data_IF_710096580803
#
_entry.id   IF_710096580803
#
_cell.length_a   1.000
_cell.length_b   1.000
_cell.length_c   1.000
_cell.angle_alpha   90.00
_cell.angle_beta   90.00
_cell.angle_gamma   90.00
#
_symmetry.space_group_name_H-M   'P 1'
#
loop_
_entity.id
_entity.type
_entity.pdbx_description
1 polymer ?
#
# COMPACT_ATOMS: atom_id res chain seq x y z
N UNK A 1 23.89 21.35 -79.12
CA UNK A 1 23.39 22.52 -78.69
C UNK A 1 21.84 21.59 -78.29
N UNK A 2 21.15 22.67 -77.09
CA UNK A 2 20.19 22.24 -76.53
C UNK A 2 19.46 21.26 -75.50
N UNK A 3 18.97 22.05 -74.82
CA UNK A 3 19.22 21.37 -73.43
C UNK A 3 18.04 21.47 -73.27
N UNK A 4 17.55 20.17 -72.32
CA UNK A 4 15.57 19.47 -72.50
C UNK A 4 16.05 19.51 -70.74
N UNK A 5 14.92 20.59 -70.36
CA UNK A 5 14.85 20.88 -68.81
C UNK A 5 13.97 18.86 -69.11
N UNK A 6 13.85 18.77 -67.60
CA UNK A 6 13.10 17.49 -67.25
C UNK A 6 12.57 18.13 -65.84
N UNK A 7 11.22 18.36 -65.93
CA UNK A 7 10.10 19.04 -65.07
C UNK A 7 10.04 18.12 -63.75
N UNK A 8 10.29 18.41 -62.66
CA UNK A 8 10.55 17.47 -61.53
C UNK A 8 8.94 17.53 -60.81
N UNK A 9 7.80 16.58 -61.05
CA UNK A 9 6.94 16.51 -60.57
C UNK A 9 6.92 15.99 -59.19
N UNK A 10 6.03 16.84 -58.07
CA UNK A 10 6.36 16.66 -56.93
C UNK A 10 5.08 15.86 -56.56
N UNK A 11 5.23 14.42 -55.75
CA UNK A 11 4.54 13.12 -55.27
C UNK A 11 4.01 13.66 -54.25
N UNK A 12 2.54 14.35 -54.15
CA UNK A 12 1.95 14.01 -52.79
C UNK A 12 2.00 13.08 -52.25
N UNK A 13 1.77 13.19 -50.84
CA UNK A 13 2.10 12.34 -49.36
C UNK A 13 0.66 11.91 -49.53
N UNK A 14 0.07 10.62 -49.42
CA UNK A 14 -1.13 9.78 -49.22
C UNK A 14 -1.46 9.72 -47.65
N UNK A 15 -2.56 10.94 -47.84
CA UNK A 15 -3.75 11.10 -46.85
C UNK A 15 -4.28 9.94 -45.56
N UNK A 16 -3.81 10.10 -44.41
CA UNK A 16 -4.34 9.57 -43.35
C UNK A 16 -5.68 9.30 -43.57
N UNK A 17 -5.92 7.83 -43.91
CA UNK A 17 -7.62 7.02 -44.00
C UNK A 17 -8.64 7.16 -42.75
N UNK A 18 -9.61 7.18 -43.24
CA UNK A 18 -10.41 7.43 -41.62
C UNK A 18 -10.33 6.26 -40.68
N UNK A 19 -9.19 5.33 -40.89
CA UNK A 19 -9.39 4.42 -39.68
C UNK A 19 -8.65 4.44 -38.34
N UNK A 20 -7.70 5.76 -39.09
CA UNK A 20 -6.69 5.75 -38.04
C UNK A 20 -7.60 7.33 -37.28
N UNK A 21 -8.57 7.93 -37.19
CA UNK A 21 -9.42 8.77 -37.09
C UNK A 21 -10.10 8.31 -36.03
N UNK A 22 -10.62 6.93 -36.44
CA UNK A 22 -11.63 6.56 -35.13
C UNK A 22 -10.90 5.81 -34.43
N UNK A 23 -9.50 5.26 -34.98
CA UNK A 23 -8.79 4.58 -33.05
C UNK A 23 -8.50 5.70 -32.44
N UNK A 24 -8.32 6.84 -33.10
CA UNK A 24 -7.46 7.97 -32.21
C UNK A 24 -8.70 8.65 -30.92
N UNK A 25 -9.76 8.57 -32.01
CA UNK A 25 -10.79 9.06 -31.19
C UNK A 25 -11.21 8.34 -30.28
N UNK A 26 -11.48 6.64 -30.60
CA UNK A 26 -11.77 5.43 -29.71
C UNK A 26 -10.89 5.32 -28.27
N UNK A 27 -9.41 5.70 -28.89
CA UNK A 27 -8.69 6.06 -27.85
C UNK A 27 -8.69 6.76 -26.88
N UNK A 28 -8.97 8.11 -27.45
CA UNK A 28 -9.16 9.32 -26.51
C UNK A 28 -10.82 9.25 -25.40
N UNK A 29 -11.55 8.56 -26.05
CA UNK A 29 -12.62 7.98 -25.36
C UNK A 29 -12.89 7.12 -24.24
N UNK A 30 -12.07 5.94 -24.36
CA UNK A 30 -11.34 5.09 -23.60
C UNK A 30 -10.49 5.85 -22.54
N UNK A 31 -9.20 6.69 -22.81
CA UNK A 31 -9.10 7.37 -21.86
C UNK A 31 -9.44 8.38 -21.01
N UNK A 32 -10.78 8.65 -21.52
CA UNK A 32 -11.83 10.15 -20.94
C UNK A 32 -12.63 8.90 -19.76
N UNK A 33 -13.02 7.65 -20.08
CA UNK A 33 -14.04 7.09 -19.25
C UNK A 33 -13.05 6.49 -18.19
N UNK A 34 -11.54 5.96 -18.83
CA UNK A 34 -11.00 5.93 -17.03
C UNK A 34 -10.32 6.48 -16.77
N UNK A 35 -10.48 7.95 -16.75
CA UNK A 35 -9.93 8.95 -15.81
C UNK A 35 -11.31 8.88 -15.03
N UNK A 36 -12.69 8.60 -15.24
CA UNK A 36 -13.95 9.03 -14.54
C UNK A 36 -13.88 7.48 -13.26
N UNK A 37 -13.29 6.82 -13.74
CA UNK A 37 -13.04 5.59 -12.65
C UNK A 37 -11.42 5.81 -11.82
N UNK A 38 -11.51 5.65 -10.55
CA UNK A 38 -10.23 5.62 -9.64
C UNK A 38 -9.47 4.53 -10.25
N UNK A 39 -7.95 4.93 -8.74
CA UNK A 39 -7.02 4.25 -9.62
C UNK A 39 -7.02 2.39 -9.11
N UNK A 40 -6.69 1.47 -9.78
CA UNK A 40 -6.52 0.51 -9.79
C UNK A 40 -5.16 0.53 -8.47
N UNK A 41 -5.43 -0.09 -7.44
CA UNK A 41 -4.01 0.33 -6.40
C UNK A 41 -4.11 -1.77 -5.76
N UNK A 42 -2.99 -2.14 -6.40
CA UNK A 42 -2.47 -3.64 -6.24
C UNK A 42 -2.55 -3.66 -4.48
N UNK A 43 -2.56 -4.55 -3.84
CA UNK A 43 -2.61 -5.20 -2.64
C UNK A 43 -2.29 -6.37 -1.52
N UNK A 44 -1.84 -7.24 -0.67
CA UNK A 44 -1.57 -8.58 -0.46
C UNK A 44 -2.83 -8.79 0.27
N UNK A 45 -3.26 -9.74 -0.09
CA UNK A 45 -4.15 -10.60 0.39
C UNK A 45 -5.59 -11.01 -0.28
N UNK A 46 -6.36 -11.29 0.51
CA UNK A 46 -8.21 -11.54 -0.20
C UNK A 46 -8.67 -10.19 -0.08
N UNK A 47 -9.58 -9.94 -0.57
CA UNK A 47 -10.77 -9.16 -0.25
C UNK A 47 -11.48 -9.16 1.72
N UNK A 48 -10.67 -7.87 2.01
CA UNK A 48 -11.03 -7.46 3.47
C UNK A 48 -10.17 -7.59 4.32
N UNK A 49 -9.12 -7.63 3.81
CA UNK A 49 -7.75 -7.74 4.27
C UNK A 49 -7.67 -6.20 4.44
N UNK A 50 -6.59 -6.04 5.90
CA UNK A 50 -6.30 -5.14 6.50
C UNK A 50 -5.38 -4.10 5.17
N UNK A 51 -4.83 -5.05 4.40
CA UNK A 51 -4.05 -4.11 3.49
C UNK A 51 -5.12 -3.50 2.17
N UNK A 52 -6.65 -4.14 2.02
CA UNK A 52 -7.63 -3.29 1.32
C UNK A 52 -8.43 -2.30 1.94
N UNK A 53 -8.42 -2.55 3.56
CA UNK A 53 -8.03 -1.44 4.28
C UNK A 53 -7.77 -0.12 3.97
N UNK A 54 -6.31 -0.23 3.89
CA UNK A 54 -5.58 0.84 3.23
C UNK A 54 -5.47 1.50 2.41
N UNK A 55 -6.14 0.56 1.41
CA UNK A 55 -6.08 1.51 -0.32
C UNK A 55 -7.45 1.96 -0.34
N UNK A 56 -8.49 1.61 0.46
CA UNK A 56 -9.96 2.69 1.00
C UNK A 56 -9.55 3.50 1.58
N UNK A 57 -8.65 3.09 2.45
CA UNK A 57 -8.28 4.60 3.38
C UNK A 57 -7.55 6.17 2.64
N UNK A 58 -6.42 5.57 2.13
CA UNK A 58 -5.83 5.90 1.20
C UNK A 58 -6.16 6.95 -0.11
N UNK A 59 -7.14 6.36 -0.85
CA UNK A 59 -7.86 6.57 -2.20
C UNK A 59 -9.23 7.15 -1.55
N UNK A 60 -9.70 7.62 -2.82
CA UNK A 60 -11.18 7.81 -2.76
C UNK A 60 -11.48 7.12 -4.67
N UNK A 61 -12.21 6.59 -3.87
CA UNK A 61 -13.19 5.18 -5.03
C UNK A 61 -12.79 4.64 -5.71
N UNK A 62 -10.77 3.74 -4.87
CA UNK A 62 -10.13 2.97 -5.68
C UNK A 62 -10.54 2.28 -6.22
N UNK A 63 -9.79 0.91 -7.21
CA UNK A 63 -10.28 -0.33 -7.64
C UNK A 63 -9.21 -1.55 -7.08
N UNK A 64 -9.15 -1.75 -5.62
CA UNK A 64 -8.29 -2.29 -5.13
C UNK A 64 -8.28 -3.89 -5.99
N UNK A 65 -7.24 -4.65 -6.07
CA UNK A 65 -6.23 -5.23 -6.92
C UNK A 65 -5.79 -6.26 -6.00
N UNK A 66 -6.51 -7.18 -5.65
CA UNK A 66 -5.97 -8.34 -5.03
C UNK A 66 -4.73 -9.37 -5.58
N UNK A 67 -3.39 -9.38 -5.04
CA UNK A 67 -2.51 -10.28 -5.41
C UNK A 67 -1.98 -10.81 -4.16
N UNK A 68 -1.42 -12.39 -4.56
CA UNK A 68 -1.29 -13.48 -3.26
C UNK A 68 -0.57 -13.04 -2.28
N UNK A 69 1.25 -12.13 -2.44
CA UNK A 69 1.84 -11.41 -1.63
C UNK A 69 2.06 -10.39 -1.98
N UNK A 70 3.46 -9.99 -1.31
CA UNK A 70 4.13 -8.65 -0.85
C UNK A 70 4.71 -8.32 -2.64
N UNK A 71 5.57 -9.46 -2.75
CA UNK A 71 6.22 -9.17 -3.71
C UNK A 71 5.51 -9.14 -5.10
N UNK A 72 4.44 -9.86 -4.99
CA UNK A 72 3.06 -9.63 -6.24
C UNK A 72 2.96 -8.20 -6.31
N UNK A 73 3.06 -7.67 -5.36
CA UNK A 73 2.21 -6.06 -4.92
C UNK A 73 3.56 -5.24 -5.75
N UNK A 74 4.71 -5.58 -5.82
CA UNK A 74 5.78 -4.57 -6.18
C UNK A 74 5.69 -5.27 -7.72
N UNK A 75 6.07 -6.06 -8.07
CA UNK A 75 5.92 -6.55 -9.44
C UNK A 75 5.14 -6.17 -10.17
N UNK A 76 3.51 -6.05 -9.54
CA UNK A 76 2.65 -5.39 -10.35
C UNK A 76 2.80 -3.95 -10.78
N UNK A 77 3.34 -3.45 -9.58
CA UNK A 77 3.05 -2.23 -9.72
C UNK A 77 4.41 -2.16 -10.49
N UNK A 78 6.18 -2.59 -10.13
CA UNK A 78 6.82 -1.82 -11.47
C UNK A 78 6.45 -2.09 -12.93
N UNK A 79 5.21 -3.86 -13.29
CA UNK A 79 4.87 -4.16 -14.59
C UNK A 79 3.98 -2.89 -14.79
N UNK A 80 2.95 -2.67 -13.95
CA UNK A 80 2.27 -1.41 -14.41
C UNK A 80 0.86 -2.73 -14.64
N UNK A 81 0.86 -3.77 -14.63
CA UNK A 81 -0.06 -4.96 -14.53
C UNK A 81 0.40 -5.98 -13.76
N UNK A 82 -1.07 -6.34 -13.37
CA UNK A 82 -0.98 -8.13 -13.27
C UNK A 82 -0.82 -9.26 -14.02
N UNK A 83 0.15 -9.97 -13.10
CA UNK A 83 0.30 -10.75 -14.30
C UNK A 83 -0.94 -11.54 -14.97
N UNK A 84 -1.24 -11.87 -15.60
CA UNK A 84 -2.32 -12.38 -16.76
C UNK A 84 -2.95 -13.86 -15.45
N UNK A 85 -4.54 -13.50 -14.84
CA UNK A 85 -5.41 -14.66 -14.68
C UNK A 85 -5.02 -16.01 -15.28
N UNK A 86 -5.22 -17.14 -14.73
CA UNK A 86 -5.48 -18.42 -15.86
C UNK A 86 -6.08 -17.96 -16.84
N UNK A 87 -6.05 -18.67 -18.56
CA UNK A 87 -7.24 -18.58 -19.60
C UNK A 87 -8.35 -18.49 -19.28
N UNK A 88 -9.21 -17.61 -19.33
CA UNK A 88 -10.47 -17.97 -19.40
C UNK A 88 -11.08 -16.84 -18.75
N UNK A 89 -10.61 -16.23 -17.79
CA UNK A 89 -11.20 -14.66 -17.44
C UNK A 89 -11.33 -13.62 -18.56
N UNK A 90 -12.98 -13.30 -18.39
CA UNK A 90 -12.91 -11.75 -19.10
C UNK A 90 -12.53 -10.48 -18.37
N UNK A 91 -11.19 -10.59 -17.30
CA UNK A 91 -11.23 -9.33 -16.68
C UNK A 91 -9.94 -9.10 -17.74
N UNK A 92 -10.63 -7.14 -18.05
CA UNK A 92 -9.79 -6.54 -19.20
C UNK A 92 -8.00 -6.33 -18.65
N UNK A 93 -7.22 -7.18 -18.82
CA UNK A 93 -5.71 -6.72 -18.51
C UNK A 93 -5.65 -5.09 -19.18
N UNK A 94 -6.22 -4.16 -19.66
CA UNK A 94 -5.82 -2.88 -19.92
C UNK A 94 -5.62 -2.46 -19.56
N UNK A 95 -5.72 -1.91 -18.39
CA UNK A 95 -5.56 -0.79 -17.11
C UNK A 95 -4.65 -0.69 -16.18
N UNK A 96 -3.39 0.19 -16.48
CA UNK A 96 -2.79 -0.27 -15.87
C UNK A 96 -2.21 0.05 -14.39
N UNK A 97 -1.88 -0.62 -13.22
CA UNK A 97 -1.84 -0.77 -12.11
C UNK A 97 -1.30 0.76 -11.42
N UNK A 98 -1.61 1.25 -10.87
CA UNK A 98 -1.41 3.10 -10.65
C UNK A 98 -0.23 3.13 -9.75
N UNK A 99 -0.69 2.04 -8.70
CA UNK A 99 0.50 2.39 -7.32
C UNK A 99 0.10 0.98 -6.70
N UNK A 100 0.81 0.50 -5.38
CA UNK A 100 0.51 -0.70 -4.14
C UNK A 100 0.44 -0.34 -3.34
N UNK A 101 0.27 -0.66 -2.16
CA UNK A 101 -0.29 -0.30 -0.76
C UNK A 101 0.17 -1.65 0.16
N UNK A 102 1.46 -1.21 0.59
CA UNK A 102 2.19 -2.74 1.46
C UNK A 102 2.74 -1.94 3.00
N UNK A 103 2.34 -3.19 3.96
CA UNK A 103 2.12 -2.77 5.31
C UNK A 103 3.89 -2.50 5.62
N UNK A 104 4.49 -1.67 6.49
CA UNK A 104 5.25 -1.62 6.65
C UNK A 104 5.99 -1.48 8.40
N UNK A 105 5.06 -1.49 8.74
CA UNK A 105 5.35 -1.94 10.50
C UNK A 105 3.76 -1.58 11.21
N UNK A 106 3.83 -2.21 12.23
CA UNK A 106 2.42 -2.83 12.92
C UNK A 106 3.01 -2.04 14.61
N UNK A 107 2.32 -1.58 15.30
CA UNK A 107 2.82 -1.27 16.80
C UNK A 107 2.80 -2.13 17.68
N UNK A 108 2.18 -3.81 17.50
CA UNK A 108 2.74 -4.83 18.25
C UNK A 108 3.83 -5.87 17.68
N UNK A 109 3.42 -5.42 16.30
CA UNK A 109 4.43 -7.01 15.46
C UNK A 109 6.05 -6.24 15.03
N UNK A 110 5.81 -4.82 15.09
CA UNK A 110 6.74 -4.37 14.63
C UNK A 110 7.24 -4.23 13.23
N UNK A 111 8.51 -4.13 12.51
CA UNK A 111 8.65 -4.18 11.35
C UNK A 111 8.28 -4.92 10.70
N UNK A 112 7.92 -4.76 9.35
CA UNK A 112 7.53 -5.68 8.21
C UNK A 112 8.86 -5.77 7.27
N UNK A 113 9.90 -6.65 7.92
CA UNK A 113 11.29 -6.74 6.73
C UNK A 113 11.22 -6.67 5.30
N UNK A 114 10.26 -7.83 5.23
CA UNK A 114 10.25 -8.05 3.78
C UNK A 114 10.10 -6.78 2.90
N UNK A 115 9.28 -5.77 2.78
CA UNK A 115 9.21 -4.91 2.40
C UNK A 115 9.80 -3.57 2.18
N UNK A 116 11.13 -3.60 3.57
CA UNK A 116 11.82 -2.85 3.25
C UNK A 116 13.00 -3.36 2.20
N UNK A 117 13.01 -4.56 1.85
CA UNK A 117 14.12 -5.31 1.07
C UNK A 117 13.56 -5.24 -0.13
N UNK A 118 12.34 -5.27 -0.19
CA UNK A 118 11.26 -5.37 -1.87
C UNK A 118 11.70 -3.60 -2.19
N UNK A 119 11.63 -2.74 -1.53
CA UNK A 119 11.32 -1.41 -1.69
C UNK A 119 12.72 -0.79 -2.21
N UNK A 120 13.82 -1.46 -1.86
CA UNK A 120 15.28 -1.55 -2.79
C UNK A 120 15.34 -2.58 -3.77
N UNK A 121 14.90 -3.52 -4.33
CA UNK A 121 14.83 -4.21 -5.37
C UNK A 121 13.99 -3.93 -6.33
N UNK A 122 13.12 -3.40 -6.47
CA UNK A 122 11.89 -2.71 -7.52
C UNK A 122 12.36 -1.40 -7.46
N UNK A 123 13.24 -0.40 -7.09
CA UNK A 123 13.33 0.85 -7.77
C UNK A 123 12.09 2.22 -7.39
N UNK A 124 10.99 0.96 -6.61
CA UNK A 124 10.15 2.16 -6.46
C UNK A 124 9.99 3.25 -5.22
N UNK A 125 9.50 3.87 -5.40
CA UNK A 125 8.70 5.54 -4.57
C UNK A 125 8.05 5.69 -4.01
N UNK A 126 8.07 5.66 -3.08
CA UNK A 126 6.75 6.31 -1.76
C UNK A 126 6.39 7.66 -1.97
N UNK A 127 5.38 7.29 -2.25
CA UNK A 127 4.03 8.66 -2.67
C UNK A 127 3.26 8.87 -1.56
N UNK A 128 3.23 7.78 -0.45
CA UNK A 128 2.39 8.45 0.90
C UNK A 128 2.20 7.02 1.85
N UNK A 129 1.86 7.10 3.00
CA UNK A 129 1.64 6.17 3.77
C UNK A 129 0.13 7.02 4.55
N UNK A 130 -0.37 5.87 5.09
CA UNK A 130 -1.31 5.38 5.61
C UNK A 130 -1.71 4.54 7.20
N UNK A 131 -2.33 5.17 8.16
CA UNK A 131 -2.14 4.02 9.31
C UNK A 131 -3.77 3.54 9.28
N UNK A 132 -4.10 2.48 9.79
CA UNK A 132 -5.18 1.56 9.83
C UNK A 132 -5.46 0.66 11.38
N UNK A 133 -6.40 0.94 11.92
CA UNK A 133 -6.52 0.67 13.08
C UNK A 133 -6.36 -1.23 12.97
N UNK A 134 -6.11 -1.78 13.74
CA UNK A 134 -6.27 -3.59 13.56
C UNK A 134 -7.43 -3.97 14.56
N UNK A 135 -8.78 -4.24 14.48
CA UNK A 135 -9.62 -4.43 15.05
C UNK A 135 -9.75 -5.80 14.82
N UNK A 136 -9.66 -6.89 15.77
CA UNK A 136 -10.53 -7.91 15.73
C UNK A 136 -11.63 -8.70 16.01
N UNK A 137 -12.09 -9.58 15.76
CA UNK A 137 -13.21 -10.13 16.06
C UNK A 137 -13.20 -11.80 15.55
N UNK A 138 -14.16 -12.63 16.73
CA UNK A 138 -14.23 -13.94 16.50
C UNK A 138 -15.41 -13.92 15.51
N UNK A 139 -15.69 -14.72 14.33
CA UNK A 139 -17.06 -14.92 13.71
C UNK A 139 -17.06 -15.72 13.12
N UNK A 140 -18.32 -16.40 13.14
CA UNK A 140 -18.50 -17.73 12.23
C UNK A 140 -19.47 -17.49 10.89
N UNK A 141 -20.35 -18.99 10.80
CA UNK A 141 -21.24 -19.23 9.89
C UNK A 141 -22.33 -18.26 10.94
N UNK A 142 -23.79 -17.84 10.23
CA UNK A 142 -24.64 -17.58 10.89
C UNK A 142 -25.76 -18.81 11.49
N UNK A 143 -26.00 -18.30 12.72
CA UNK A 143 -26.93 -19.49 13.36
C UNK A 143 -25.78 -20.18 14.29
N UNK A 144 -24.51 -20.18 14.48
CA UNK A 144 -23.59 -20.78 15.15
C UNK A 144 -23.30 -19.96 16.87
N UNK A 145 -23.63 -20.73 17.78
CA UNK A 145 -23.37 -20.00 19.22
C UNK A 145 -21.50 -20.31 19.24
N UNK A 146 -21.09 -19.11 20.32
CA UNK A 146 -19.47 -19.27 20.34
C UNK A 146 -19.21 -20.83 21.25
N UNK A 147 -20.29 -21.26 22.27
CA UNK A 147 -19.96 -22.47 23.00
C UNK A 147 -20.14 -23.59 22.02
N UNK A 148 -20.23 -23.61 20.53
CA UNK A 148 -20.25 -24.76 19.71
C UNK A 148 -19.18 -24.57 18.82
N UNK A 149 -18.52 -23.29 19.12
CA UNK A 149 -16.89 -23.61 18.73
C UNK A 149 -16.24 -24.37 18.82
N UNK A 150 -15.34 -25.43 17.91
CA UNK A 150 -14.07 -26.38 18.36
C UNK A 150 -12.49 -25.58 17.90
N UNK A 151 -13.06 -25.10 16.37
CA UNK A 151 -11.86 -24.47 15.81
C UNK A 151 -11.93 -22.84 15.45
N UNK A 152 -10.44 -22.62 15.43
CA UNK A 152 -10.70 -21.25 14.65
C UNK A 152 -9.12 -21.01 14.04
N UNK A 153 -9.67 -20.08 13.38
CA UNK A 153 -8.59 -20.13 12.02
C UNK A 153 -8.55 -18.71 12.23
N UNK A 154 -7.25 -18.35 11.65
CA UNK A 154 -6.36 -17.28 11.17
C UNK A 154 -4.65 -17.10 10.65
N UNK A 155 -4.51 -15.78 10.09
CA UNK A 155 -3.21 -15.46 10.39
C UNK A 155 -2.40 -15.57 11.79
N UNK A 156 -1.09 -16.59 11.44
CA UNK A 156 -0.42 -16.52 13.05
C UNK A 156 -0.36 -15.44 14.05
N UNK A 157 -0.31 -14.24 13.31
CA UNK A 157 -0.38 -12.76 14.18
C UNK A 157 -1.92 -12.48 14.33
N UNK A 158 -2.79 -12.87 14.38
CA UNK A 158 -3.57 -12.13 14.70
C UNK A 158 -4.20 -13.62 15.57
N UNK A 159 -4.30 -14.93 15.56
CA UNK A 159 -3.97 -15.67 16.75
C UNK A 159 -3.12 -15.22 17.70
N UNK A 160 -1.76 -14.54 17.77
CA UNK A 160 -1.11 -14.25 18.75
C UNK A 160 -1.33 -12.78 18.88
N UNK A 161 -2.19 -11.86 18.56
CA UNK A 161 -2.80 -10.40 19.07
C UNK A 161 -4.00 -11.07 20.10
N UNK A 162 -4.88 -12.26 19.49
CA UNK A 162 -5.48 -12.39 20.29
C UNK A 162 -5.81 -13.77 21.28
N UNK A 163 -4.52 -13.85 21.48
CA UNK A 163 -4.15 -15.31 22.48
C UNK A 163 -4.78 -15.13 23.58
N UNK A 164 -4.92 -14.08 24.74
CA UNK A 164 -5.55 -13.97 25.94
C UNK A 164 -7.01 -14.02 25.81
N UNK A 165 -7.70 -13.92 24.93
CA UNK A 165 -9.36 -14.09 24.58
C UNK A 165 -9.35 -15.92 23.83
N UNK A 166 -8.51 -15.97 23.24
CA UNK A 166 -8.51 -17.55 22.81
C UNK A 166 -8.22 -18.56 23.39
N UNK A 167 -7.36 -18.37 24.73
CA UNK A 167 -7.51 -19.53 25.50
C UNK A 167 -8.10 -19.23 26.82
N UNK A 168 -9.30 -18.53 26.83
CA UNK A 168 -10.28 -18.99 27.58
C UNK A 168 -11.54 -20.05 27.85
N UNK A 169 -11.10 -20.82 26.22
CA UNK A 169 -11.63 -21.57 25.67
C UNK A 169 -11.03 -22.94 25.02
N UNK A 170 -11.20 -24.09 24.99
CA UNK A 170 -11.10 -25.26 24.64
C UNK A 170 -10.50 -25.53 23.17
N UNK A 171 -10.44 -24.57 22.48
CA UNK A 171 -10.43 -24.23 20.69
C UNK A 171 -8.79 -24.90 19.79
N UNK A 172 -9.30 -25.59 19.47
CA UNK A 172 -8.25 -26.02 18.22
C UNK A 172 -7.42 -24.83 17.20
N UNK A 173 -6.95 -24.02 17.17
CA UNK A 173 -6.02 -23.02 16.54
C UNK A 173 -5.23 -23.00 15.63
N UNK A 174 -6.09 -22.93 14.60
CA UNK A 174 -5.26 -23.22 13.02
C UNK A 174 -5.25 -21.91 12.31
N UNK A 175 -3.74 -22.33 11.81
CA UNK A 175 -3.35 -21.26 10.89
C UNK A 175 -3.66 -20.70 9.41
N UNK A 176 -3.76 -20.34 8.71
CA UNK A 176 -4.04 -19.72 7.10
C UNK A 176 -3.34 -18.84 6.68
N UNK A 177 -3.02 -18.49 5.82
CA UNK A 177 -2.13 -17.43 4.97
C UNK A 177 -2.60 -16.40 5.22
N UNK A 178 -3.79 -15.78 4.95
CA UNK A 178 -4.11 -14.47 5.87
C UNK A 178 -5.35 -14.69 6.44
N UNK A 179 -5.96 -13.41 7.60
CA UNK A 179 -7.08 -13.05 7.97
C UNK A 179 -8.31 -13.62 7.46
N UNK A 180 -8.18 -12.91 6.27
CA UNK A 180 -9.54 -12.49 5.03
C UNK A 180 -9.44 -14.11 4.80
N UNK A 181 -8.30 -14.87 4.24
CA UNK A 181 -8.72 -16.29 3.82
C UNK A 181 -9.48 -17.23 4.97
N UNK A 182 -9.01 -16.74 6.22
CA UNK A 182 -10.11 -17.85 7.00
C UNK A 182 -11.40 -17.70 6.78
N UNK A 183 -12.05 -16.49 6.39
CA UNK A 183 -13.33 -16.31 5.98
C UNK A 183 -13.93 -16.91 5.01
N UNK A 184 -12.80 -17.07 4.25
CA UNK A 184 -12.57 -17.82 2.65
C UNK A 184 -13.34 -19.19 2.66
N UNK A 185 -12.41 -19.71 3.77
CA UNK A 185 -12.20 -21.20 3.78
C UNK A 185 -13.32 -21.42 4.43
N UNK A 186 -13.81 -21.06 5.30
CA UNK A 186 -15.09 -21.58 6.26
C UNK A 186 -16.17 -21.14 5.71
N UNK A 187 -16.13 -20.00 5.00
CA UNK A 187 -17.57 -19.98 3.66
C UNK A 187 -17.51 -21.34 2.59
N UNK A 188 -16.25 -21.57 2.21
CA UNK A 188 -16.46 -22.22 0.55
C UNK A 188 -16.77 -23.82 1.40
N UNK A 189 -15.84 -24.31 2.60
CA UNK A 189 -16.44 -25.57 2.93
C UNK A 189 -17.70 -25.75 3.71
N UNK A 190 -18.51 -24.09 4.11
CA UNK A 190 -19.36 -24.72 4.93
C UNK A 190 -19.31 -25.14 6.58
N UNK A 191 -18.39 -24.50 6.77
CA UNK A 191 -17.56 -25.74 7.70
C UNK A 191 -18.24 -25.19 9.10
N UNK A 192 -19.27 -26.04 9.71
CA UNK A 192 -20.01 -25.90 11.02
C UNK A 192 -18.91 -25.91 12.75
N UNK A 193 -18.82 -25.23 13.10
CA UNK A 193 -18.23 -25.49 14.65
C UNK A 193 -17.24 -24.41 14.49
N UNK A 194 -17.12 -23.93 13.25
CA UNK A 194 -15.67 -23.74 13.19
C UNK A 194 -15.92 -21.58 12.80
N UNK A 195 -14.48 -20.71 13.30
CA UNK A 195 -14.71 -19.65 13.39
C UNK A 195 -13.24 -18.93 12.75
N UNK A 196 -13.32 -17.87 12.39
CA UNK A 196 -12.27 -16.99 12.48
C UNK A 196 -12.09 -15.48 13.06
N UNK A 197 -10.99 -15.46 13.28
CA UNK A 197 -10.24 -14.25 13.65
C UNK A 197 -9.82 -13.23 12.56
N UNK A 198 -10.56 -12.15 12.62
CA UNK A 198 -10.30 -11.47 11.49
C UNK A 198 -10.84 -9.82 11.51
N UNK A 199 -11.12 -9.22 10.60
CA UNK A 199 -11.62 -7.62 10.73
C UNK A 199 -13.00 -8.05 10.73
N UNK A 200 -13.99 -7.02 11.30
CA UNK A 200 -15.28 -7.45 11.16
C UNK A 200 -15.73 -6.53 9.66
N UNK A 201 -14.70 -5.61 9.12
CA UNK A 201 -15.35 -5.60 7.64
C UNK A 201 -15.27 -7.19 7.17
N UNK A 202 -14.18 -7.52 7.16
CA UNK A 202 -14.23 -8.92 6.58
C UNK A 202 -15.13 -9.64 6.80
N UNK A 203 -15.34 -9.81 8.04
CA UNK A 203 -17.03 -10.78 9.10
C UNK A 203 -17.93 -10.58 7.68
N UNK A 204 -17.91 -9.23 7.76
CA UNK A 204 -19.49 -9.00 6.94
C UNK A 204 -19.66 -9.09 5.20
N UNK A 205 -18.09 -9.12 4.49
CA UNK A 205 -17.50 -9.55 3.08
C UNK A 205 -18.49 -10.38 3.29
N UNK A 206 -17.99 -11.40 3.80
CA UNK A 206 -17.52 -12.92 3.99
C UNK A 206 -18.91 -13.22 4.47
N UNK A 207 -20.71 -12.74 4.81
CA UNK A 207 -21.45 -12.95 5.44
C UNK A 207 -21.45 -13.26 6.87
N UNK A 208 -20.36 -13.84 7.62
CA UNK A 208 -19.85 -14.06 9.14
C UNK A 208 -20.18 -13.44 9.64
N UNK A 209 -21.45 -13.86 11.13
CA UNK A 209 -21.77 -13.52 12.28
C UNK A 209 -20.46 -13.11 12.93
N UNK A 210 -20.90 -11.94 13.74
CA UNK A 210 -19.32 -11.48 14.84
C UNK A 210 -20.12 -12.16 16.13
N UNK A 211 -19.06 -13.20 16.61
CA UNK A 211 -19.56 -14.25 18.02
C UNK A 211 -18.98 -13.00 19.25
N UNK A 212 -17.72 -12.31 18.78
CA UNK A 212 -16.97 -11.59 19.83
C UNK A 212 -16.13 -11.12 19.18
N UNK A 213 -16.27 -9.78 19.34
CA UNK A 213 -15.79 -8.16 19.14
C UNK A 213 -14.81 -7.54 19.99
N UNK A 214 -13.84 -6.63 19.35
CA UNK A 214 -12.99 -6.25 19.81
C UNK A 214 -11.85 -7.02 20.74
N UNK A 215 -11.43 -8.51 20.51
CA UNK A 215 -10.72 -9.72 20.90
C UNK A 215 -9.29 -9.49 21.15
N UNK A 216 -8.83 -8.03 20.32
CA UNK A 216 -7.31 -8.13 20.26
C UNK A 216 -6.55 -7.79 22.17
N UNK A 217 -5.41 -7.98 21.80
CA UNK A 217 -4.68 -7.92 23.62
C UNK A 217 -4.20 -6.44 23.71
N UNK A 218 -4.10 -5.91 22.73
CA UNK A 218 -3.74 -4.33 22.56
C UNK A 218 -4.96 -3.39 21.84
N UNK A 219 -5.95 -2.89 22.82
CA UNK A 219 -7.18 -2.25 22.40
C UNK A 219 -6.49 -0.72 21.07
N UNK A 220 -5.55 -0.45 21.07
CA UNK A 220 -4.78 0.95 20.15
C UNK A 220 -3.77 0.43 19.09
N UNK A 221 -3.80 -1.04 18.55
CA UNK A 221 -3.16 -1.74 17.81
C UNK A 221 -3.64 -1.54 16.36
N UNK A 222 -2.69 -0.69 15.93
CA UNK A 222 -2.50 0.07 13.96
C UNK A 222 -1.27 -0.65 13.40
N UNK A 223 -1.70 -0.44 12.15
CA UNK A 223 -0.33 -0.88 10.93
C UNK A 223 -0.63 0.13 10.09
N UNK A 224 1.16 0.95 9.87
CA UNK A 224 0.85 1.95 9.03
C UNK A 224 1.54 1.14 7.76
N UNK A 225 1.21 1.62 6.52
CA UNK A 225 0.95 0.85 5.48
C UNK A 225 1.95 2.26 4.34
N UNK A 226 2.77 1.76 3.28
CA UNK A 226 3.28 2.62 2.36
C UNK A 226 2.76 3.11 1.08
N UNK A 227 2.16 3.39 0.55
CA UNK A 227 1.14 3.74 -0.77
C UNK A 227 3.06 3.65 -1.97
N UNK A 228 2.90 2.73 -2.61
CA UNK A 228 4.48 2.52 -3.70
C UNK A 228 3.87 2.95 -4.98
N UNK A 229 4.73 3.65 -5.54
CA UNK A 229 4.45 4.05 -6.90
C UNK A 229 5.86 3.93 -8.04
N UNK A 230 5.65 3.74 -9.04
CA UNK A 230 7.07 4.10 -10.33
C UNK A 230 7.22 5.23 -9.62
N UNK A 231 8.04 6.10 -9.92
CA UNK A 231 9.13 7.32 -10.08
C UNK A 231 8.12 8.71 -10.95
N UNK A 232 7.80 7.83 -12.27
CA UNK A 232 7.02 8.55 -13.24
C UNK A 232 5.83 8.65 -13.04
N UNK A 233 5.15 7.47 -12.28
CA UNK A 233 3.46 7.48 -12.02
C UNK A 233 3.35 8.38 -10.44
N UNK A 234 4.36 8.26 -9.23
CA UNK A 234 4.28 8.91 -8.29
C UNK A 234 3.41 10.13 -8.12
N UNK A 235 3.58 11.52 -9.34
CA UNK A 235 2.94 12.67 -9.26
C UNK A 235 1.55 12.43 -9.23
N UNK A 236 1.32 11.58 -9.64
CA UNK A 236 -0.15 11.15 -10.46
C UNK A 236 -0.94 10.11 -9.20
N UNK A 237 -0.05 9.80 -8.36
CA UNK A 237 -0.45 8.86 -7.61
C UNK A 237 -0.71 10.26 -6.30
N UNK A 238 0.06 10.79 -6.07
CA UNK A 238 0.21 11.97 -5.06
C UNK A 238 -1.22 12.75 -5.40
N UNK A 239 -1.52 13.02 -6.82
CA UNK A 239 -2.76 13.74 -6.36
C UNK A 239 -3.90 13.45 -6.54
N UNK A 240 -3.99 11.94 -6.54
CA UNK A 240 -5.59 11.32 -6.14
C UNK A 240 -5.26 11.04 -4.42
N UNK A 241 -4.10 11.08 -4.01
CA UNK A 241 -3.98 10.89 -2.61
C UNK A 241 -4.80 12.07 -1.34
N UNK A 242 -4.24 13.69 -2.37
CA UNK A 242 -4.28 14.83 -2.71
C UNK A 242 -5.92 15.49 -2.82
N UNK A 243 -6.17 14.47 -4.15
CA UNK A 243 -8.08 14.75 -3.94
C UNK A 243 -9.00 14.13 -3.07
N UNK A 244 -8.60 13.20 -2.66
CA UNK A 244 -9.67 12.50 -1.49
C UNK A 244 -9.18 13.01 -0.59
N UNK A 245 -8.27 14.15 0.00
CA UNK A 245 -8.42 14.65 0.96
C UNK A 245 -9.47 16.04 0.47
N UNK A 246 -9.19 16.88 -0.46
CA UNK A 246 -10.33 18.06 -0.70
C UNK A 246 -11.35 17.66 -0.78
N UNK A 247 -12.47 16.35 -1.73
CA UNK A 247 -13.12 16.21 -1.62
C UNK A 247 -13.97 16.04 -0.12
N UNK A 248 -13.48 15.60 0.30
CA UNK A 248 -14.16 15.40 1.88
C UNK A 248 -13.78 16.45 2.77
N UNK A 249 -13.69 18.12 2.22
CA UNK A 249 -13.75 19.32 2.56
C UNK A 249 -14.93 19.21 2.15
N UNK A 250 -15.28 19.11 0.84
CA UNK A 250 -16.03 20.14 0.10
C UNK A 250 -17.40 19.35 0.60
N UNK A 251 -17.60 17.80 0.74
CA UNK A 251 -19.35 17.35 1.41
C UNK A 251 -19.35 17.63 2.52
N UNK A 252 -19.22 18.16 3.37
CA UNK A 252 -19.93 18.95 4.60
C UNK A 252 -21.48 19.40 4.48
N UNK A 253 -22.32 18.33 3.96
CA UNK A 253 -23.82 18.27 4.35
C UNK A 253 -24.15 17.08 4.01
N UNK A 254 -24.96 16.27 5.03
CA UNK A 254 -26.15 15.55 5.35
C UNK A 254 -25.93 14.25 4.41
N UNK A 255 -25.11 13.36 4.52
CA UNK A 255 -25.42 11.74 4.06
C UNK A 255 -25.18 11.05 5.43
N UNK A 256 -26.45 10.44 5.74
CA UNK A 256 -25.81 9.01 6.81
C UNK A 256 -25.43 7.73 6.19
N UNK A 257 -24.07 7.89 6.13
CA UNK A 257 -23.70 6.69 5.87
C UNK A 257 -23.91 6.08 7.36
N UNK A 258 -24.11 4.87 6.44
CA UNK A 258 -24.13 3.49 7.94
C UNK A 258 -22.29 3.90 7.95
N UNK A 259 -22.10 3.82 9.47
CA UNK A 259 -21.24 3.86 10.22
C UNK A 259 -19.99 2.47 9.98
N UNK A 260 -19.51 3.04 8.76
CA UNK A 260 -17.90 2.06 8.83
C UNK A 260 -17.16 2.36 9.92
N UNK A 261 -17.53 2.50 11.28
CA UNK A 261 -16.93 2.82 12.42
C UNK A 261 -15.23 1.82 12.28
N UNK A 262 -14.57 2.89 12.53
CA UNK A 262 -13.28 2.87 12.72
C UNK A 262 -12.19 2.05 12.13
N UNK A 263 -12.58 2.86 10.53
CA UNK A 263 -11.30 2.93 9.52
C UNK A 263 -10.12 4.41 10.28
N UNK A 264 -9.06 4.43 10.66
CA UNK A 264 -8.31 5.30 11.44
C UNK A 264 -8.23 6.76 10.56
N UNK A 265 -7.67 7.68 11.08
CA UNK A 265 -7.81 9.33 10.52
C UNK A 265 -7.31 9.07 8.80
N UNK A 266 -8.42 9.37 8.34
CA UNK A 266 -8.06 9.69 6.86
C UNK A 266 -6.75 10.35 6.66
N UNK A 267 -6.39 10.16 5.31
CA UNK A 267 -5.12 11.08 4.66
C UNK A 267 -5.91 12.25 4.69
N UNK A 268 -7.23 13.13 4.65
CA UNK A 268 -7.54 14.31 4.69
C UNK A 268 -7.08 15.03 6.12
N UNK A 269 -6.96 14.47 7.52
CA UNK A 269 -6.54 14.48 8.43
C UNK A 269 -5.47 14.46 8.35
N UNK A 270 -4.80 13.85 8.11
CA UNK A 270 -2.90 13.55 7.89
C UNK A 270 -2.87 14.65 7.05
N UNK A 271 -3.63 15.51 6.02
CA UNK A 271 -3.00 16.89 4.99
C UNK A 271 -3.19 18.02 5.49
N UNK A 272 -4.01 17.84 6.55
CA UNK A 272 -4.19 19.14 7.48
C UNK A 272 -3.53 19.89 8.77
N UNK A 273 -2.30 18.18 9.36
CA UNK A 273 -1.28 18.56 10.03
C UNK A 273 -0.53 19.17 9.30
N UNK A 274 0.00 19.66 8.30
CA UNK A 274 0.82 20.34 7.51
C UNK A 274 2.29 19.41 7.45
N UNK A 275 2.51 18.36 8.56
CA UNK A 275 3.75 17.87 8.60
C UNK A 275 4.35 16.92 6.85
N UNK A 276 5.44 17.23 7.07
CA UNK A 276 5.50 16.14 5.27
C UNK A 276 6.57 15.49 6.34
N UNK A 277 7.10 14.11 5.81
CA UNK A 277 7.86 13.45 5.99
C UNK A 277 8.59 12.75 4.96
N UNK A 278 9.69 12.91 5.27
CA UNK A 278 10.68 12.04 3.89
C UNK A 278 11.29 10.57 4.43
N UNK A 279 11.36 9.50 3.62
CA UNK A 279 11.80 8.33 4.10
C UNK A 279 12.85 8.36 2.88
N UNK A 280 13.89 7.72 3.59
CA UNK A 280 15.54 7.73 2.96
C UNK A 280 15.78 5.94 3.31
N UNK A 281 16.99 5.75 2.58
CA UNK A 281 17.55 5.03 3.24
C UNK A 281 19.38 4.81 2.90
N UNK A 282 19.97 4.62 3.10
CA UNK A 282 21.43 4.79 3.48
C UNK A 282 22.46 3.71 3.97
N UNK A 283 23.61 3.20 3.24
CA UNK A 283 24.59 2.74 3.86
C UNK A 283 25.33 3.32 4.19
N UNK A 284 26.20 3.59 5.56
CA UNK A 284 27.38 4.09 6.21
C UNK A 284 28.94 3.74 5.59
N UNK A 285 29.77 4.45 5.82
CA UNK A 285 31.06 3.07 5.55
C UNK A 285 31.46 2.66 7.06
N UNK A 286 32.12 1.66 6.77
CA UNK A 286 32.11 0.80 7.88
C UNK A 286 33.10 1.07 8.62
N UNK A 287 32.99 2.21 9.48
CA UNK A 287 34.41 2.89 9.76
C UNK A 287 33.90 3.24 10.77
N UNK A 288 35.06 3.86 12.49
CA UNK A 288 34.12 3.40 13.78
C UNK A 288 33.64 5.34 13.89
N UNK A 289 32.31 5.53 14.43
CA UNK A 289 31.67 7.11 14.55
C UNK A 289 30.80 7.25 13.13
N UNK A 290 31.18 6.75 11.90
CA UNK A 290 30.10 6.86 10.62
C UNK A 290 28.77 7.00 10.74
N UNK A 291 27.98 6.25 11.49
CA UNK A 291 26.84 6.41 11.68
C UNK A 291 26.41 7.29 12.80
N UNK A 292 27.25 7.96 13.64
CA UNK A 292 27.27 9.38 14.60
C UNK A 292 27.26 10.39 13.97
N UNK A 293 28.68 10.40 12.67
CA UNK A 293 28.37 11.75 11.99
C UNK A 293 27.25 11.62 11.28
N UNK A 294 26.95 10.78 10.56
CA UNK A 294 25.28 10.63 10.07
C UNK A 294 24.20 11.63 10.48
N UNK A 295 24.55 10.89 12.30
CA UNK A 295 23.14 11.15 13.14
C UNK A 295 23.33 12.88 13.18
N UNK A 296 24.45 12.43 13.40
CA UNK A 296 24.94 14.57 13.97
C UNK A 296 24.52 15.59 13.27
N UNK A 297 24.90 15.34 11.43
CA UNK A 297 24.91 15.74 10.05
C UNK A 297 22.90 16.59 10.32
N UNK A 298 22.42 15.16 10.85
CA UNK A 298 21.15 15.58 10.75
C UNK A 298 20.52 16.51 12.23
N UNK A 299 20.80 16.01 12.76
CA UNK A 299 20.77 16.86 14.53
C UNK A 299 21.42 18.38 14.05
N UNK A 300 22.02 18.99 13.73
CA UNK A 300 22.72 19.65 13.22
C UNK A 300 22.12 20.93 12.14
N UNK A 301 21.07 19.82 10.96
CA UNK A 301 20.08 20.64 10.32
C UNK A 301 18.57 20.95 11.19
N UNK A 302 18.74 20.53 12.61
CA UNK A 302 17.27 20.60 13.14
C UNK A 302 16.11 19.80 12.81
N UNK A 303 16.32 18.67 12.21
CA UNK A 303 15.51 18.07 11.60
C UNK A 303 15.05 16.82 12.51
N UNK A 304 13.70 16.32 12.99
CA UNK A 304 13.99 15.30 13.71
C UNK A 304 13.70 14.36 13.05
N UNK A 305 14.04 13.14 13.80
CA UNK A 305 14.14 11.85 13.14
C UNK A 305 12.99 10.92 13.88
N UNK A 306 11.89 10.71 13.29
CA UNK A 306 10.69 9.77 13.60
C UNK A 306 10.67 8.20 13.78
N UNK A 307 12.04 7.47 12.58
CA UNK A 307 12.43 6.05 12.66
C UNK A 307 13.73 6.33 12.23
N UNK A 308 14.50 5.35 12.55
CA UNK A 308 15.86 4.41 12.53
C UNK A 308 15.65 3.04 12.55
N UNK A 309 15.67 2.54 11.81
CA UNK A 309 15.77 0.89 11.25
C UNK A 309 17.20 0.22 10.38
N UNK A 310 17.66 -0.53 11.37
CA UNK A 310 19.35 -1.12 10.66
C UNK A 310 18.70 -2.74 10.23
N UNK A 311 19.62 -2.79 8.67
CA UNK A 311 19.28 -3.68 8.00
C UNK A 311 21.02 -4.31 7.60
N UNK A 312 21.15 -5.79 7.36
CA UNK A 312 21.88 -6.27 7.21
C UNK A 312 21.64 -5.83 5.64
N UNK A 313 22.99 -5.22 4.89
CA UNK A 313 23.27 -5.44 3.38
C UNK A 313 22.79 -6.97 2.77
N UNK A 314 22.25 -6.94 1.41
CA UNK A 314 22.14 -7.93 0.87
C UNK A 314 23.23 -8.25 0.13
N UNK A 315 23.70 -6.90 -0.30
CA UNK A 315 25.29 -7.01 -1.34
C UNK A 315 26.46 -7.29 -1.25
N UNK A 316 26.44 -6.65 0.51
CA UNK A 316 27.25 -6.54 1.21
C UNK A 316 27.81 -7.31 2.41
N UNK A 317 28.35 -8.39 2.58
CA UNK A 317 28.71 -8.82 4.14
C UNK A 317 28.50 -8.14 5.15
N UNK A 318 28.33 -8.41 6.29
CA UNK A 318 28.67 -7.68 7.28
C UNK A 318 28.58 -5.72 7.16
N UNK A 319 27.92 -5.30 5.95
CA UNK A 319 27.54 -4.28 6.17
C UNK A 319 26.42 -4.10 6.56
N UNK A 320 25.66 -2.85 6.95
CA UNK A 320 24.07 -2.39 7.32
C UNK A 320 23.57 -1.53 6.65
N UNK A 321 22.19 -1.26 6.24
CA UNK A 321 21.53 -0.38 5.67
C UNK A 321 20.94 0.42 6.55
N UNK A 322 20.87 1.35 6.50
CA UNK A 322 19.99 2.05 7.62
C UNK A 322 18.45 3.04 6.72
N UNK A 323 17.68 2.33 7.35
CA UNK A 323 16.44 3.21 6.40
C UNK A 323 15.97 4.31 7.95
N UNK A 324 15.42 5.88 7.44
CA UNK A 324 15.20 6.29 8.26
C UNK A 324 14.24 7.28 7.95
N UNK A 325 13.06 7.84 8.84
CA UNK A 325 12.18 8.74 8.48
C UNK A 325 12.49 10.48 9.33
N UNK A 326 11.99 11.39 8.40
CA UNK A 326 12.65 12.71 9.05
C UNK A 326 11.16 13.34 8.38
N UNK A 327 10.98 13.65 9.39
CA UNK A 327 9.83 14.94 9.52
C UNK A 327 10.70 16.15 8.91
N UNK A 328 10.35 16.20 7.50
CA UNK A 328 11.37 16.77 6.46
C UNK A 328 10.40 17.14 5.18
N UNK A 329 10.60 18.04 4.47
CA UNK A 329 10.28 18.64 3.25
C UNK A 329 11.04 18.08 2.20
N UNK A 330 10.82 18.26 0.63
CA UNK A 330 11.83 18.54 -0.36
C UNK A 330 13.12 18.95 -0.08
N UNK A 331 13.01 20.31 0.35
CA UNK A 331 13.87 20.90 0.10
C UNK A 331 14.72 20.41 1.93
N UNK A 332 14.49 20.04 2.95
CA UNK A 332 14.92 19.74 3.57
C UNK A 332 15.77 18.67 3.27
N UNK A 333 15.08 17.41 2.92
CA UNK A 333 15.86 16.46 2.46
C UNK A 333 16.78 16.21 1.90
N UNK A 334 16.50 17.33 0.63
CA UNK A 334 17.49 17.21 -0.19
C UNK A 334 19.20 18.18 0.62
N UNK A 335 18.84 18.91 1.51
CA UNK A 335 19.78 19.28 2.32
C UNK A 335 20.46 18.42 3.32
N UNK A 336 19.53 17.24 3.94
CA UNK A 336 20.10 16.74 4.43
C UNK A 336 21.31 15.49 3.45
N UNK A 337 20.24 15.15 2.45
CA UNK A 337 21.16 14.00 1.73
C UNK A 337 22.48 14.37 1.30
N UNK A 338 22.57 15.79 0.89
CA UNK A 338 24.01 16.92 0.67
C UNK A 338 25.09 16.37 1.84
N UNK A 339 24.69 17.03 3.42
CA UNK A 339 24.95 16.46 4.54
C UNK A 339 25.38 15.18 5.03
N UNK A 340 25.01 14.21 4.40
CA UNK A 340 24.94 12.83 4.55
C UNK A 340 25.91 12.38 3.55
N UNK A 341 26.22 12.66 2.10
CA UNK A 341 26.99 12.71 1.37
C UNK A 341 28.55 11.81 1.12
N UNK A 342 28.94 12.48 2.38
CA UNK A 342 30.42 12.56 2.74
C UNK A 342 30.34 11.28 3.58
N UNK A 343 29.87 11.26 4.05
CA UNK A 343 30.20 9.61 5.28
C UNK A 343 28.73 8.46 4.89
N UNK A 344 28.26 8.56 3.66
CA UNK A 344 27.62 7.52 2.98
C UNK A 344 28.52 6.45 2.06
N UNK A 345 27.93 5.24 1.49
CA UNK A 345 28.53 5.19 0.75
C UNK A 345 27.23 4.41 0.00
N UNK A 346 25.82 4.73 0.53
CA UNK A 346 24.84 4.58 -0.94
C UNK A 346 23.86 5.28 0.11
N UNK A 347 23.30 6.25 -0.73
CA UNK A 347 21.68 7.42 -0.13
C UNK A 347 20.63 7.18 -1.78
N UNK A 348 19.58 7.63 -0.96
CA UNK A 348 18.42 7.31 -1.75
C UNK A 348 17.36 7.93 -0.69
N UNK A 349 16.73 8.73 -1.61
CA UNK A 349 15.70 9.03 -1.07
C UNK A 349 14.65 8.57 -1.84
N UNK A 350 13.37 7.70 -0.75
CA UNK A 350 12.32 7.33 -1.11
C UNK A 350 11.31 7.79 -1.26
N UNK A 351 11.20 8.95 -0.79
CA UNK A 351 9.81 10.10 -0.64
C UNK A 351 9.81 10.77 -0.28
N UNK A 352 9.14 11.79 -0.36
CA UNK A 352 8.67 12.87 0.33
C UNK A 352 7.32 13.31 0.53
N UNK A 353 6.54 12.81 1.27
CA UNK A 353 4.77 12.88 1.64
C UNK A 353 4.44 13.23 3.22
N UNK A 354 2.87 13.66 2.92
CA UNK A 354 2.43 14.56 4.09
C UNK A 354 2.57 12.95 4.98
N UNK A 355 2.64 13.36 6.44
CA UNK A 355 3.17 12.44 7.36
C UNK A 355 1.51 12.27 7.76
N UNK A 356 1.11 10.69 8.33
CA UNK A 356 -0.12 10.56 8.88
C UNK A 356 0.13 10.66 10.55
N UNK A 357 -1.10 11.39 10.77
CA UNK A 357 -1.55 11.90 12.04
C UNK A 357 -1.38 11.09 13.16
N UNK A 358 -1.28 9.73 13.11
CA UNK A 358 -1.15 8.85 14.13
C UNK A 358 -0.20 7.82 13.73
N UNK A 359 1.09 8.51 13.16
CA UNK A 359 2.35 8.16 12.87
C UNK A 359 3.48 8.25 13.30
#
# INVERSE_FOLDING_TARGET
MTASRRRATRQASPGRGPRSAERDSQSAERDSQSADRGPRVAFSGEPGAFAEDAVLAAFEQPRPVPVPGFREVFEAVTAGCVPAPAPGSDEAVDEPIAAGVVPIENLVNGTVRENYDLLLEHHLVVAGEVVVPVRLCLAALPGQSIEAIERVYSHIQALGQAESFLRTRPWTLLTTYNTAGAAKLIVERGELRAAAVLSPRAAALFGLEILADGIQQVADNRTRFLVVARPESAPGVRSHLRRAAASAAASGSGARSVSVASVGPSLREQAAAGVMRTTMVLAVRNEPGSLHRCLGAIARLGLNMSKLESRPSRDRAWEYVFWIDLDADEAEAAAAARALATDTSMLRILGTYPRSADG
#
